data_IF_434882532588
#
_entry.id   IF_434882532588
#
_cell.length_a   1.000
_cell.length_b   1.000
_cell.length_c   1.000
_cell.angle_alpha   90.00
_cell.angle_beta   90.00
_cell.angle_gamma   90.00
#
_symmetry.space_group_name_H-M   'P 1'
#
loop_
_entity.id
_entity.type
_entity.pdbx_description
1 polymer ?
#
# COMPACT_ATOMS: atom_id res chain seq x y z
N UNK A 1 3.84 -2.21 -23.04
CA UNK A 1 4.17 -2.56 -22.13
C UNK A 1 3.85 -2.24 -20.65
N UNK A 2 3.73 -3.43 -19.38
CA UNK A 2 3.35 -3.29 -18.40
C UNK A 2 4.38 -3.25 -17.44
N UNK A 3 3.99 -2.13 -15.89
CA UNK A 3 5.17 -2.52 -15.13
C UNK A 3 4.46 -2.27 -13.42
N UNK A 4 4.59 -3.19 -12.74
CA UNK A 4 4.19 -3.02 -11.22
C UNK A 4 4.80 -3.25 -10.19
N UNK A 5 4.90 -1.94 -9.62
CA UNK A 5 5.82 -1.31 -8.92
C UNK A 5 5.26 -2.00 -7.53
N UNK A 6 5.59 -2.91 -6.84
CA UNK A 6 4.99 -3.85 -5.50
C UNK A 6 5.99 -3.94 -4.43
N UNK A 7 6.94 -3.67 -4.42
CA UNK A 7 8.05 -4.01 -3.03
C UNK A 7 7.45 -2.71 -1.93
N UNK A 8 7.81 -3.24 -0.71
CA UNK A 8 7.08 -2.91 -0.03
C UNK A 8 7.31 -3.66 1.81
N UNK A 9 7.39 -2.56 2.83
CA UNK A 9 8.05 -3.11 3.80
C UNK A 9 7.12 -2.04 4.92
N UNK A 10 6.57 -3.17 6.35
CA UNK A 10 5.84 -2.02 6.94
C UNK A 10 6.93 -1.94 8.39
N UNK A 11 6.74 -0.82 9.20
CA UNK A 11 7.78 -1.00 10.60
C UNK A 11 6.62 0.03 11.14
N UNK A 12 6.05 -1.49 11.99
CA UNK A 12 5.22 -0.95 13.00
C UNK A 12 5.72 -0.43 14.31
N UNK A 13 5.34 0.74 14.37
CA UNK A 13 5.56 1.78 15.95
C UNK A 13 4.97 2.86 16.28
N UNK A 14 4.86 3.82 16.76
CA UNK A 14 4.01 4.71 17.64
C UNK A 14 4.92 5.83 16.71
N UNK A 15 4.02 6.86 16.26
CA UNK A 15 4.76 8.03 16.00
C UNK A 15 6.28 8.58 16.34
N UNK A 16 6.23 8.86 18.02
CA UNK A 16 7.32 9.33 18.91
C UNK A 16 8.58 8.34 18.70
N UNK A 17 8.33 7.57 18.73
CA UNK A 17 9.42 5.98 19.14
C UNK A 17 9.86 5.30 17.77
N UNK A 18 8.99 5.76 16.84
CA UNK A 18 9.84 5.31 14.98
C UNK A 18 11.23 6.36 15.31
N UNK A 19 12.16 5.79 15.19
CA UNK A 19 13.50 6.47 14.46
C UNK A 19 13.68 7.00 13.03
N UNK A 20 14.28 8.50 12.77
CA UNK A 20 14.45 8.44 11.67
C UNK A 20 14.59 8.04 10.53
N UNK A 21 15.81 6.72 10.50
CA UNK A 21 16.17 6.04 9.48
C UNK A 21 15.19 5.23 9.30
N UNK A 22 14.39 4.73 10.31
CA UNK A 22 13.11 2.98 9.99
C UNK A 22 12.19 4.00 8.65
N UNK A 23 11.94 5.56 9.38
CA UNK A 23 10.99 6.65 8.06
C UNK A 23 11.75 6.81 6.50
N UNK A 24 13.20 7.08 6.70
CA UNK A 24 13.76 6.64 5.56
C UNK A 24 13.64 5.56 4.83
N UNK A 25 13.71 4.39 5.61
CA UNK A 25 13.99 2.72 5.28
C UNK A 25 12.06 2.93 4.43
N UNK A 26 11.19 3.24 4.90
CA UNK A 26 10.29 3.00 4.49
C UNK A 26 9.81 4.29 3.44
N UNK A 27 9.84 5.17 3.31
CA UNK A 27 9.54 6.10 2.72
C UNK A 27 10.54 5.58 1.27
N UNK A 28 11.52 4.93 1.34
CA UNK A 28 12.99 5.22 0.54
C UNK A 28 12.20 3.42 -0.30
N UNK A 29 11.90 2.38 0.47
CA UNK A 29 11.38 1.31 -0.01
C UNK A 29 9.61 1.40 -1.42
N UNK A 30 8.64 2.00 0.17
CA UNK A 30 7.64 1.86 -0.42
C UNK A 30 7.06 3.47 -1.28
N UNK A 31 7.47 4.00 -1.37
CA UNK A 31 6.98 5.66 -2.17
C UNK A 31 8.31 6.06 -3.07
N UNK A 32 9.69 6.08 -2.62
CA UNK A 32 10.60 6.56 -3.88
C UNK A 32 11.19 5.41 -4.52
N UNK A 33 10.68 3.75 -4.27
CA UNK A 33 11.08 2.82 -5.60
C UNK A 33 9.80 2.65 -6.31
N UNK A 34 8.72 3.30 -6.21
CA UNK A 34 7.56 3.38 -7.25
C UNK A 34 7.46 4.80 -7.65
N UNK A 35 8.50 5.89 -7.11
CA UNK A 35 8.55 6.71 -7.69
C UNK A 35 9.61 6.61 -9.31
N UNK A 36 10.79 5.49 -8.50
CA UNK A 36 12.17 4.80 -9.79
C UNK A 36 11.14 4.02 -10.43
N UNK A 37 10.82 2.96 -10.39
CA UNK A 37 10.03 2.60 -11.72
C UNK A 37 8.91 3.29 -12.26
N UNK A 38 8.34 3.98 -11.81
CA UNK A 38 7.10 4.89 -12.43
C UNK A 38 8.09 5.93 -13.50
N UNK A 39 8.99 6.19 -13.31
CA UNK A 39 9.48 6.90 -13.75
C UNK A 39 10.66 6.61 -14.97
N UNK A 40 11.33 5.34 -14.51
CA UNK A 40 11.74 4.78 -15.31
C UNK A 40 11.22 4.30 -16.79
N UNK A 41 9.88 3.49 -16.25
CA UNK A 41 9.21 2.73 -17.02
C UNK A 41 8.31 3.56 -17.90
N UNK A 42 8.06 4.92 -17.41
CA UNK A 42 6.83 5.44 -18.05
C UNK A 42 7.70 6.49 -18.88
N UNK A 43 9.19 6.39 -18.83
CA UNK A 43 9.66 6.83 -20.13
C UNK A 43 9.81 6.08 -21.05
N UNK A 44 10.36 5.28 -20.55
CA UNK A 44 10.13 3.97 -21.82
C UNK A 44 9.15 3.95 -22.41
N UNK A 45 7.75 3.65 -21.76
CA UNK A 45 6.68 3.57 -22.67
C UNK A 45 5.80 5.02 -23.54
N UNK A 46 6.36 6.06 -22.84
CA UNK A 46 6.55 7.57 -23.84
C UNK A 46 7.29 7.61 -25.10
N UNK A 47 8.25 7.05 -24.77
CA UNK A 47 9.22 6.32 -26.25
C UNK A 47 9.33 5.80 -27.00
N UNK A 48 8.79 4.04 -26.44
CA UNK A 48 7.91 3.23 -27.72
C UNK A 48 6.70 3.84 -28.40
N UNK A 49 5.99 4.88 -27.64
CA UNK A 49 4.83 5.13 -27.94
C UNK A 49 3.52 4.31 -28.44
N UNK A 50 3.74 2.78 -27.91
CA UNK A 50 2.78 1.53 -27.88
C UNK A 50 2.04 1.99 -26.91
N UNK A 51 1.69 3.01 -25.99
CA UNK A 51 1.20 3.40 -24.58
C UNK A 51 1.37 2.05 -23.60
N UNK A 52 1.00 1.88 -22.44
CA UNK A 52 1.03 0.78 -21.30
C UNK A 52 0.07 1.35 -20.50
N UNK A 53 0.85 0.01 -19.13
CA UNK A 53 0.14 0.22 -18.11
C UNK A 53 1.18 0.24 -16.46
N UNK A 54 0.89 1.33 -15.58
CA UNK A 54 1.90 1.22 -14.83
C UNK A 54 0.96 0.92 -13.65
N UNK A 55 1.23 -0.27 -12.69
CA UNK A 55 0.81 -0.58 -11.41
C UNK A 55 1.29 -0.30 -10.31
N UNK A 56 0.95 0.73 -9.26
CA UNK A 56 1.72 0.95 -8.09
C UNK A 56 0.89 0.65 -6.85
N UNK A 57 1.31 -0.24 -6.18
CA UNK A 57 0.58 -0.85 -5.31
C UNK A 57 0.97 0.05 -3.35
N UNK A 58 -0.26 0.67 -3.69
CA UNK A 58 -0.50 1.31 -2.22
C UNK A 58 -1.47 0.03 -1.04
N UNK A 59 -2.19 0.75 -0.40
CA UNK A 59 -2.75 0.26 0.36
C UNK A 59 -4.10 0.30 0.88
N UNK A 60 -5.03 -0.19 2.06
CA UNK A 60 -6.38 0.26 2.60
C UNK A 60 -5.67 1.35 4.00
N UNK A 61 -4.60 0.96 3.89
CA UNK A 61 -3.64 2.16 5.12
C UNK A 61 -3.44 3.45 4.32
N UNK A 62 -3.97 3.75 2.94
CA UNK A 62 -3.54 4.74 2.71
C UNK A 62 -5.14 5.83 2.29
N UNK A 63 -6.42 5.03 3.07
CA UNK A 63 -7.92 5.67 3.16
C UNK A 63 -8.03 6.19 4.66
N UNK A 64 -7.08 5.29 5.68
CA UNK A 64 -6.93 5.96 7.34
C UNK A 64 -6.01 5.80 8.02
N UNK A 65 -6.05 6.15 8.96
CA UNK A 65 -5.24 6.78 10.41
C UNK A 65 -4.92 5.04 10.85
N UNK A 66 -3.30 4.95 11.13
CA UNK A 66 -3.48 3.81 12.44
C UNK A 66 -1.93 4.71 13.50
N UNK A 67 -2.17 4.54 14.71
CA UNK A 67 -1.56 5.20 16.00
C UNK A 67 -0.20 4.56 15.55
N UNK A 68 -0.06 2.95 14.92
CA UNK A 68 0.96 1.93 14.99
C UNK A 68 1.54 1.76 13.75
N UNK A 69 0.91 2.81 12.71
CA UNK A 69 1.94 2.25 11.41
C UNK A 69 1.68 3.83 10.85
N UNK A 70 1.89 4.81 11.26
CA UNK A 70 2.12 6.06 10.86
C UNK A 70 2.87 6.27 9.51
N UNK A 71 4.34 5.85 9.48
CA UNK A 71 5.04 5.92 8.22
C UNK A 71 4.32 4.90 7.45
N UNK A 72 4.37 3.93 7.47
CA UNK A 72 3.59 2.73 6.47
C UNK A 72 2.16 3.87 6.05
N UNK A 73 1.38 4.01 6.83
CA UNK A 73 0.28 4.82 6.37
C UNK A 73 0.49 5.87 5.09
N UNK A 74 1.17 7.09 6.05
CA UNK A 74 1.77 8.25 5.30
C UNK A 74 2.49 7.70 3.87
N UNK A 75 3.19 6.92 3.94
CA UNK A 75 4.01 6.31 2.50
C UNK A 75 2.71 5.86 1.13
N UNK A 76 1.90 5.06 1.70
CA UNK A 76 0.80 4.60 0.84
C UNK A 76 -0.25 5.59 0.88
N UNK A 77 -0.55 6.65 1.52
CA UNK A 77 -1.40 7.64 1.04
C UNK A 77 -0.47 8.00 0.12
N UNK A 78 0.52 8.83 -0.47
CA UNK A 78 1.90 9.44 -0.67
C UNK A 78 1.74 8.56 -2.62
N UNK A 79 1.68 7.16 -2.79
CA UNK A 79 1.42 6.37 -3.75
C UNK A 79 -0.11 6.43 -4.00
N UNK A 80 -0.83 6.72 -3.34
CA UNK A 80 -2.37 6.63 -4.03
C UNK A 80 -2.28 7.73 -4.89
N UNK A 81 -1.77 8.66 -4.29
CA UNK A 81 -1.78 10.52 -4.83
C UNK A 81 -0.98 10.38 -6.32
N UNK A 82 0.38 9.90 -5.98
CA UNK A 82 1.50 9.80 -6.90
C UNK A 82 0.94 9.36 -8.18
N UNK A 83 0.25 8.31 -7.71
CA UNK A 83 -0.57 7.40 -9.01
C UNK A 83 -1.75 8.22 -9.89
N UNK A 84 -2.65 9.14 -9.01
CA UNK A 84 -3.52 9.90 -9.55
C UNK A 84 -2.88 10.87 -10.55
N UNK A 85 -1.58 11.35 -9.73
CA UNK A 85 -1.06 12.33 -10.41
C UNK A 85 -0.22 11.74 -12.00
N UNK A 86 0.28 10.74 -11.80
CA UNK A 86 1.09 10.26 -13.36
C UNK A 86 -0.27 9.96 -14.10
N UNK A 87 -0.70 9.40 -13.38
CA UNK A 87 -2.79 9.23 -14.38
C UNK A 87 -2.88 10.17 -14.97
N UNK A 88 -3.07 11.08 -14.43
CA UNK A 88 -2.95 12.54 -15.17
C UNK A 88 -2.03 13.09 -16.48
N UNK A 89 -1.37 13.00 -16.06
CA UNK A 89 0.39 13.11 -16.73
C UNK A 89 0.16 12.60 -17.65
N UNK A 90 -0.13 11.30 -17.82
CA UNK A 90 0.47 9.99 -19.02
C UNK A 90 -0.98 9.46 -19.75
N UNK A 91 -2.03 10.41 -19.62
CA UNK A 91 -3.40 9.90 -20.58
C UNK A 91 -2.79 9.90 -21.76
N UNK A 92 -2.60 11.64 -22.24
CA UNK A 92 -2.37 12.02 -23.17
C UNK A 92 -1.41 10.61 -24.34
N UNK A 93 -0.24 9.90 -23.56
CA UNK A 93 0.53 8.76 -24.55
C UNK A 93 -0.06 7.52 -24.53
N UNK A 94 -1.27 7.50 -23.99
CA UNK A 94 -2.26 6.33 -23.99
C UNK A 94 -1.40 5.53 -22.63
N UNK A 95 -1.24 5.56 -21.60
CA UNK A 95 -0.56 5.21 -20.38
C UNK A 95 -1.49 4.78 -19.65
N UNK A 96 -2.43 4.10 -19.55
CA UNK A 96 -2.78 3.77 -17.99
C UNK A 96 -1.86 3.81 -16.67
N UNK A 97 -2.79 4.49 -15.78
CA UNK A 97 -1.87 4.04 -14.26
C UNK A 97 -3.20 3.54 -13.04
N UNK A 98 -2.67 2.45 -12.29
CA UNK A 98 -3.73 1.72 -11.67
C UNK A 98 -2.89 2.56 -9.76
N UNK A 99 -3.55 2.80 -9.01
CA UNK A 99 -3.31 2.43 -7.64
C UNK A 99 -4.17 1.28 -7.25
N UNK A 100 -3.06 -0.19 -7.01
CA UNK A 100 -3.65 -0.99 -6.06
C UNK A 100 -3.89 -1.04 -4.40
N UNK A 101 -4.93 -0.68 -4.09
CA UNK A 101 -5.43 -0.71 -2.07
C UNK A 101 -5.68 -2.34 -1.85
N UNK A 102 -4.59 -3.03 -1.56
CA UNK A 102 -4.99 -3.93 -0.83
C UNK A 102 -5.59 -4.12 0.69
N UNK A 103 -6.29 -4.92 1.44
CA UNK A 103 -6.35 -4.68 2.60
C UNK A 103 -5.49 -5.66 3.30
N UNK A 104 -6.21 -6.47 4.07
CA UNK A 104 -5.46 -7.39 4.96
C UNK A 104 -5.16 -8.71 3.69
N UNK A 105 -3.74 -8.84 3.53
CA UNK A 105 -3.66 -10.43 2.62
C UNK A 105 -2.25 -10.96 3.33
N UNK A 106 -2.65 -12.13 3.04
CA UNK A 106 -1.50 -13.28 4.14
C UNK A 106 -0.17 -13.47 2.52
N UNK A 107 0.65 -12.48 3.19
CA UNK A 107 2.33 -12.23 2.49
C UNK A 107 3.04 -12.22 3.43
N UNK A 108 3.89 -12.49 3.05
CA UNK A 108 5.23 -12.36 4.12
C UNK A 108 5.78 -10.43 4.62
N UNK A 109 4.39 -9.91 4.63
CA UNK A 109 5.05 -8.78 5.15
C UNK A 109 5.17 -8.51 6.39
N UNK A 110 4.52 -9.29 7.51
CA UNK A 110 4.42 -9.51 8.57
C UNK A 110 5.61 -9.82 9.27
N UNK A 111 6.02 -10.89 8.56
CA UNK A 111 7.15 -12.22 9.33
C UNK A 111 8.22 -10.67 8.90
N UNK A 112 8.66 -9.70 7.70
CA UNK A 112 9.77 -8.98 7.67
C UNK A 112 9.66 -7.46 8.12
N UNK A 113 8.62 -7.30 8.98
CA UNK A 113 8.07 -6.40 10.17
C UNK A 113 9.50 -6.16 10.98
N UNK A 114 9.88 -4.68 10.95
CA UNK A 114 10.47 -4.40 12.05
C UNK A 114 9.55 -3.70 13.41
N UNK A 115 9.58 -4.37 14.15
CA UNK A 115 8.35 -3.97 15.27
C UNK A 115 9.16 -2.57 16.50
N UNK A 116 9.40 -1.83 16.07
CA UNK A 116 9.73 -0.38 16.89
C UNK A 116 9.69 -0.62 18.38
N UNK A 117 10.80 -0.32 19.20
CA UNK A 117 10.67 -0.73 20.74
C UNK A 117 10.43 -2.08 21.33
N UNK A 118 10.53 -3.06 20.45
CA UNK A 118 11.01 -4.50 20.95
C UNK A 118 11.72 -4.97 20.77
N UNK A 119 11.61 -6.23 22.05
CA UNK A 119 12.78 -7.14 22.24
C UNK A 119 12.71 -7.84 20.94
N UNK A 120 13.71 -8.65 20.02
CA UNK A 120 13.96 -9.62 19.10
C UNK A 120 12.84 -10.93 19.21
N UNK A 121 12.42 -11.63 20.58
CA UNK A 121 11.51 -12.29 21.49
C UNK A 121 10.41 -11.86 21.04
N UNK A 122 9.84 -10.62 21.43
CA UNK A 122 8.71 -9.98 21.18
C UNK A 122 7.93 -9.70 19.87
N UNK A 123 9.16 -9.44 19.34
CA UNK A 123 8.84 -9.10 17.50
C UNK A 123 8.31 -10.11 17.01
N UNK A 124 9.20 -11.26 17.23
CA UNK A 124 8.58 -12.97 16.65
C UNK A 124 7.57 -13.16 17.28
N UNK A 125 7.09 -12.83 18.21
CA UNK A 125 6.00 -13.63 18.95
C UNK A 125 4.84 -12.73 18.47
N UNK A 126 5.07 -11.33 18.31
CA UNK A 126 3.99 -9.99 17.82
C UNK A 126 3.87 -10.67 16.17
N UNK A 127 5.13 -11.01 15.56
CA UNK A 127 4.74 -11.31 14.06
C UNK A 127 4.16 -12.48 13.50
N UNK A 128 4.41 -13.49 14.45
CA UNK A 128 3.41 -15.09 14.69
C UNK A 128 2.18 -14.54 14.86
N UNK A 129 1.63 -13.79 15.78
CA UNK A 129 0.29 -13.22 16.03
C UNK A 129 -0.38 -12.48 15.04
N UNK A 130 0.27 -11.69 14.21
CA UNK A 130 -0.48 -11.16 13.27
C UNK A 130 -0.29 -11.83 11.97
N UNK A 131 0.60 -12.60 11.71
CA UNK A 131 0.96 -13.32 10.40
C UNK A 131 -0.40 -14.23 10.62
N UNK A 132 -0.13 -15.29 12.09
CA UNK A 132 -2.06 -16.12 12.04
C UNK A 132 -3.63 -15.22 11.79
N UNK A 133 -3.73 -14.10 12.12
CA UNK A 133 -4.53 -13.14 11.46
C UNK A 133 -4.73 -13.29 10.49
N UNK A 134 -3.68 -12.48 9.30
CA UNK A 134 -3.68 -12.34 8.23
C UNK A 134 -4.11 -13.78 7.38
N UNK A 135 -3.38 -15.21 8.27
CA UNK A 135 -4.11 -16.31 7.24
C UNK A 135 -5.38 -16.92 7.16
N UNK A 136 -5.61 -16.36 8.42
CA UNK A 136 -7.37 -16.55 8.59
C UNK A 136 -8.20 -15.71 7.94
N UNK A 137 -8.18 -14.72 7.75
CA UNK A 137 -8.62 -13.90 6.23
C UNK A 137 -8.59 -15.01 5.04
N UNK A 138 -8.17 -15.47 4.62
CA UNK A 138 -8.22 -16.60 3.37
C UNK A 138 -7.73 -15.66 2.40
N UNK A 139 -6.97 -14.18 2.66
CA UNK A 139 -7.15 -13.73 1.14
C UNK A 139 -5.70 -13.77 0.69
N UNK A 140 -5.44 -13.81 -0.32
CA UNK A 140 -4.40 -14.73 -1.14
C UNK A 140 -3.40 -13.80 -1.89
N UNK A 141 -1.97 -13.88 -2.29
CA UNK A 141 -1.81 -12.82 -3.58
C UNK A 141 -2.67 -13.12 -4.68
N UNK A 142 -2.46 -14.64 -5.23
CA UNK A 142 -3.43 -14.76 -6.11
C UNK A 142 -4.67 -14.13 -5.87
N UNK A 143 -5.41 -13.73 -5.71
CA UNK A 143 -6.23 -12.96 -5.43
C UNK A 143 -6.55 -11.41 -6.22
N UNK A 144 -4.98 -10.58 -5.25
CA UNK A 144 -4.75 -9.86 -5.30
C UNK A 144 -4.12 -9.43 -6.84
N UNK A 145 -3.53 -10.40 -7.58
CA UNK A 145 -2.63 -10.09 -8.66
C UNK A 145 -3.77 -10.58 -9.71
N UNK A 146 -4.85 -11.19 -9.70
CA UNK A 146 -6.23 -11.24 -10.30
C UNK A 146 -6.77 -9.98 -10.54
N UNK A 147 -6.79 -9.50 -9.90
CA UNK A 147 -7.48 -7.99 -9.15
C UNK A 147 -6.82 -6.90 -10.04
N UNK A 148 -5.21 -7.19 -9.83
CA UNK A 148 -4.67 -6.53 -10.67
C UNK A 148 -4.86 -6.34 -12.24
N UNK A 149 -4.77 -8.18 -12.76
CA UNK A 149 -4.69 -8.05 -14.27
C UNK A 149 -6.27 -7.62 -14.63
N UNK A 150 -7.67 -7.50 -13.54
CA UNK A 150 -8.74 -7.27 -14.13
C UNK A 150 -8.61 -5.39 -14.08
N UNK A 151 -8.01 -4.81 -13.31
CA UNK A 151 -7.72 -3.21 -12.83
C UNK A 151 -7.61 -2.84 -14.24
N UNK A 152 -5.90 -3.52 -14.41
CA UNK A 152 -5.13 -3.07 -16.00
C UNK A 152 -6.35 -3.29 -17.13
N UNK A 153 -6.96 -4.00 -17.52
CA UNK A 153 -7.94 -4.12 -18.34
C UNK A 153 -9.02 -3.21 -18.78
N UNK A 154 -9.71 -3.14 -17.42
CA UNK A 154 -10.41 -2.19 -17.13
C UNK A 154 -9.97 -0.66 -17.05
N UNK A 155 -8.97 -0.65 -17.36
CA UNK A 155 -8.05 0.63 -16.76
C UNK A 155 -8.47 1.48 -15.54
N UNK A 156 -8.74 0.93 -14.72
CA UNK A 156 -9.13 1.14 -13.36
C UNK A 156 -8.39 2.52 -12.98
N UNK A 157 -8.41 3.80 -12.60
CA UNK A 157 -7.62 4.64 -11.76
C UNK A 157 -7.43 3.80 -10.22
N UNK A 158 -7.95 3.73 -9.86
CA UNK A 158 -8.11 2.67 -8.20
C UNK A 158 -8.77 1.38 -7.84
N UNK A 159 -7.70 0.51 -7.76
CA UNK A 159 -8.69 -0.84 -7.91
C UNK A 159 -8.26 -1.20 -6.00
N UNK A 160 -9.65 -1.10 -5.49
CA UNK A 160 -9.77 -1.77 -4.10
C UNK A 160 -9.77 -2.85 -4.02
N UNK A 161 -9.28 -3.65 -3.39
CA UNK A 161 -9.15 -5.08 -3.50
C UNK A 161 -10.03 -5.89 -2.61
N UNK A 162 -9.95 -5.51 -1.16
CA UNK A 162 -10.43 -6.43 -0.10
C UNK A 162 -11.72 -5.86 0.33
N UNK A 163 -12.93 -6.77 1.06
CA UNK A 163 -13.79 -6.29 1.69
C UNK A 163 -13.56 -5.28 2.49
N UNK A 164 -12.68 -4.98 3.63
CA UNK A 164 -12.18 -4.35 4.67
C UNK A 164 -11.49 -3.42 3.80
N UNK A 165 -10.42 -3.67 2.80
CA UNK A 165 -10.20 -2.19 2.21
C UNK A 165 -11.32 -1.32 1.64
N UNK A 166 -12.14 -2.13 0.90
CA UNK A 166 -13.74 -1.58 0.53
C UNK A 166 -14.47 -0.14 1.35
N UNK A 167 -14.70 -1.11 2.78
CA UNK A 167 -15.38 -0.45 3.42
C UNK A 167 -14.44 0.49 4.21
N UNK A 168 -13.22 0.23 4.11
CA UNK A 168 -12.17 1.71 4.52
C UNK A 168 -12.33 2.78 3.67
N UNK A 169 -12.07 2.77 2.37
CA UNK A 169 -12.38 3.55 1.20
C UNK A 169 -13.91 4.27 1.10
N UNK A 170 -14.69 3.60 1.53
CA UNK A 170 -16.36 4.37 1.42
C UNK A 170 -16.18 4.92 3.16
N UNK A 171 -15.84 4.29 4.21
CA UNK A 171 -15.49 5.18 5.08
C UNK A 171 -14.77 6.52 5.07
N UNK A 172 -13.84 6.49 4.48
CA UNK A 172 -12.68 7.63 4.28
C UNK A 172 -13.30 8.51 2.88
N UNK A 173 -14.50 8.01 2.37
CA UNK A 173 -14.95 9.14 1.20
C UNK A 173 -16.48 9.91 2.11
N UNK A 174 -16.91 9.01 2.78
CA UNK A 174 -18.27 9.34 3.20
C UNK A 174 -19.00 9.31 4.64
N UNK A 175 -17.43 9.25 5.41
CA UNK A 175 -17.83 8.91 7.28
C UNK A 175 -16.29 9.13 7.51
N UNK A 176 -15.41 10.42 7.05
CA UNK A 176 -14.37 10.29 7.86
C UNK A 176 -13.61 10.48 8.98
N UNK A 177 -15.12 11.33 10.01
CA UNK A 177 -15.01 11.21 11.60
C UNK A 177 -15.11 10.37 11.99
N UNK A 178 -16.14 9.48 11.52
CA UNK A 178 -16.34 7.89 11.67
C UNK A 178 -15.16 7.09 12.13
N UNK A 179 -14.01 7.26 10.83
CA UNK A 179 -12.83 6.50 10.96
C UNK A 179 -11.71 7.18 11.36
N UNK A 180 -11.78 8.05 11.61
CA UNK A 180 -11.12 8.86 12.85
C UNK A 180 -10.91 8.53 14.43
N UNK A 181 -12.52 8.14 14.67
CA UNK A 181 -12.84 8.11 15.86
C UNK A 181 -12.02 6.08 16.35
N UNK A 182 -12.69 5.59 15.11
CA UNK A 182 -12.09 3.80 15.06
C UNK A 182 -10.53 3.89 14.94
N UNK A 183 -9.76 5.10 14.57
CA UNK A 183 -8.39 5.06 14.53
C UNK A 183 -7.69 5.25 16.43
N UNK A 184 -8.38 5.84 16.92
CA UNK A 184 -8.71 6.29 18.11
C UNK A 184 -8.05 5.30 19.27
N UNK A 185 -9.33 4.09 18.68
CA UNK A 185 -9.76 2.78 19.75
C UNK A 185 -8.63 1.82 19.16
N UNK A 186 -7.69 1.69 18.69
CA UNK A 186 -6.86 1.46 17.82
C UNK A 186 -6.35 0.05 18.34
N UNK A 187 -7.05 -1.23 18.12
CA UNK A 187 -6.64 -2.35 19.10
C UNK A 187 -5.55 -3.37 18.09
N UNK A 188 -5.33 -3.05 17.36
CA UNK A 188 -4.58 -3.95 16.72
C UNK A 188 -3.40 -4.44 17.58
N UNK A 189 -3.16 -5.57 17.59
CA UNK A 189 -1.88 -6.01 19.31
C UNK A 189 -0.52 -5.64 18.27
N UNK A 190 -0.13 -4.51 18.10
CA UNK A 190 1.24 -4.18 17.57
C UNK A 190 1.96 -3.35 18.45
#
# INVERSE_FOLDING_TARGET
MVVVNNAGIAVPGSFLDTEFDDWRRVLGINLMGVVHGSRLFGRAMVEQGEGGHIVNTASAAAFGPSKSLPAYCASKAAVLMLSECLRAELLGDGIGVTAVCPGIVATNITKTAHYVGRSADDEARVADQVTRLYERRRYTPERVAQAIVAAIAEDKPVAVVTPEAKLMHAMWRFAPGLLRRLARADGLPV
#
